data_IF_939212366576
#
_entry.id   IF_939212366576
#
_cell.length_a   1.000
_cell.length_b   1.000
_cell.length_c   1.000
_cell.angle_alpha   90.00
_cell.angle_beta   90.00
_cell.angle_gamma   90.00
#
_symmetry.space_group_name_H-M   'P 1'
#
loop_
_entity.id
_entity.type
_entity.pdbx_description
1 polymer ?
#
# COMPACT_ATOMS: atom_id res chain seq x y z
N UNK A 1 53.50 -11.55 -14.56
CA UNK A 1 54.52 -12.30 -13.91
C UNK A 1 55.22 -13.20 -13.38
N UNK A 2 55.73 -13.83 -12.85
CA UNK A 2 55.70 -14.72 -11.53
C UNK A 2 55.62 -14.59 -10.44
N UNK A 3 55.09 -15.41 -9.48
CA UNK A 3 55.20 -15.44 -8.11
C UNK A 3 56.07 -15.19 -7.60
N UNK A 4 57.68 -15.43 -7.92
CA UNK A 4 58.64 -14.99 -7.53
C UNK A 4 58.86 -13.55 -7.48
N UNK A 5 59.06 -13.34 -8.40
CA UNK A 5 59.15 -11.87 -9.17
C UNK A 5 58.48 -10.98 -8.31
N UNK A 6 56.47 -11.30 -8.31
CA UNK A 6 56.16 -10.58 -7.29
C UNK A 6 56.48 -11.13 -5.81
N UNK A 7 56.51 -11.62 -5.56
CA UNK A 7 57.11 -11.85 -4.08
C UNK A 7 58.38 -11.07 -3.35
N UNK A 8 59.55 -11.19 -4.24
CA UNK A 8 60.84 -10.29 -4.49
C UNK A 8 60.41 -8.81 -3.94
N UNK A 9 59.38 -8.48 -4.26
CA UNK A 9 59.22 -7.25 -4.17
C UNK A 9 58.94 -6.81 -3.14
N UNK A 10 57.76 -7.21 -2.64
CA UNK A 10 56.80 -7.53 -0.96
C UNK A 10 58.03 -7.35 0.03
N UNK A 11 57.36 -6.49 0.81
CA UNK A 11 58.87 -6.25 1.92
C UNK A 11 58.47 -7.66 2.88
N UNK A 12 59.47 -8.09 3.72
CA UNK A 12 59.61 -8.98 4.41
C UNK A 12 58.41 -9.30 5.34
N UNK A 13 57.79 -8.00 5.80
CA UNK A 13 56.83 -7.79 6.89
C UNK A 13 55.43 -8.17 5.95
N UNK A 14 55.30 -8.06 4.78
CA UNK A 14 53.77 -8.52 4.67
C UNK A 14 54.22 -10.12 3.56
N UNK A 15 55.58 -10.34 3.51
CA UNK A 15 55.50 -11.72 2.64
C UNK A 15 54.68 -13.24 3.66
N UNK A 16 54.75 -12.67 5.14
CA UNK A 16 54.15 -13.80 5.85
C UNK A 16 52.75 -13.58 6.49
N UNK A 17 52.32 -12.54 5.92
CA UNK A 17 50.85 -11.66 6.11
C UNK A 17 49.45 -12.45 4.99
N UNK A 18 48.76 -12.68 5.18
CA UNK A 18 47.21 -12.90 4.89
C UNK A 18 46.34 -12.03 5.15
N UNK A 19 45.29 -12.31 3.85
CA UNK A 19 44.36 -11.05 4.90
C UNK A 19 43.62 -11.47 6.34
N UNK A 20 43.97 -13.29 6.32
CA UNK A 20 43.00 -14.00 7.46
C UNK A 20 44.05 -13.19 9.01
N UNK A 21 45.00 -12.85 8.29
CA UNK A 21 46.33 -12.37 9.56
C UNK A 21 45.96 -10.70 10.36
N UNK A 22 44.81 -9.65 9.24
CA UNK A 22 44.29 -8.68 9.85
C UNK A 22 42.86 -8.81 10.88
N UNK A 23 42.66 -7.82 11.70
CA UNK A 23 41.72 -7.85 12.85
C UNK A 23 40.83 -6.55 12.20
N UNK A 24 39.96 -6.68 11.79
CA UNK A 24 39.27 -5.80 10.88
C UNK A 24 38.87 -4.69 12.64
N UNK A 25 38.12 -5.74 13.34
CA UNK A 25 37.88 -5.11 14.95
C UNK A 25 38.71 -3.69 15.44
N UNK A 26 40.06 -4.08 14.90
CA UNK A 26 40.96 -3.00 15.70
C UNK A 26 40.51 -1.63 14.97
N UNK A 27 40.24 -1.38 14.08
CA UNK A 27 39.91 -0.12 13.35
C UNK A 27 39.04 -0.17 12.22
N UNK A 28 37.62 -0.23 12.71
CA UNK A 28 36.36 -0.48 11.87
C UNK A 28 36.30 0.78 11.34
N UNK A 29 36.44 1.83 11.41
CA UNK A 29 36.45 2.73 10.52
C UNK A 29 37.31 2.91 9.05
N UNK A 30 38.32 2.43 9.26
CA UNK A 30 39.12 1.90 7.49
C UNK A 30 38.52 0.66 7.02
N UNK A 31 38.20 -0.59 8.14
CA UNK A 31 37.39 -1.97 7.24
C UNK A 31 35.86 -1.86 6.84
N UNK A 32 35.64 -0.54 7.47
CA UNK A 32 34.04 -0.12 6.63
C UNK A 32 34.69 0.17 5.55
N UNK A 33 35.74 1.24 5.76
CA UNK A 33 35.70 2.20 4.61
C UNK A 33 36.26 1.51 3.35
N UNK A 34 37.20 0.68 3.44
CA UNK A 34 37.80 -0.29 2.39
C UNK A 34 36.63 -1.46 1.47
N UNK A 35 36.23 -2.06 2.87
CA UNK A 35 35.13 -2.96 2.00
C UNK A 35 34.08 -2.04 1.68
N UNK A 36 33.47 -1.56 2.04
CA UNK A 36 32.23 -0.19 1.73
C UNK A 36 32.96 0.32 -0.23
N UNK A 37 34.00 0.64 -0.18
CA UNK A 37 34.48 0.80 -1.43
C UNK A 37 35.04 -0.83 -2.48
N UNK A 38 35.25 -1.52 -1.91
CA UNK A 38 35.32 -2.72 -2.56
C UNK A 38 34.18 -3.27 -3.12
N UNK A 39 33.09 -3.02 -2.66
CA UNK A 39 31.23 -3.64 -2.69
C UNK A 39 30.92 -2.30 -3.80
N UNK A 40 31.18 -1.01 -3.83
CA UNK A 40 30.23 -0.22 -4.60
C UNK A 40 31.28 -0.02 -6.07
N UNK A 41 32.08 -0.66 -6.77
CA UNK A 41 32.78 -0.10 -7.94
C UNK A 41 32.73 -1.59 -8.82
N UNK A 42 31.91 -2.22 -8.59
CA UNK A 42 31.67 -3.71 -9.85
C UNK A 42 32.94 -4.38 -9.24
N UNK A 43 33.71 -4.46 -8.16
CA UNK A 43 34.88 -4.58 -8.32
C UNK A 43 36.25 -4.22 -7.46
N UNK A 44 37.42 -4.78 -7.44
CA UNK A 44 38.66 -4.43 -7.19
C UNK A 44 39.39 -3.47 -8.22
N UNK A 45 38.66 -2.89 -9.39
CA UNK A 45 39.41 -1.69 -10.53
C UNK A 45 39.46 -0.76 -9.98
N UNK A 46 38.29 -0.13 -8.80
CA UNK A 46 38.93 0.62 -8.68
C UNK A 46 38.99 1.26 -6.91
N UNK A 47 39.40 0.42 -6.50
CA UNK A 47 39.98 0.20 -4.73
C UNK A 47 40.96 1.27 -4.48
N UNK A 48 40.49 2.29 -3.75
CA UNK A 48 41.75 3.39 -3.66
C UNK A 48 43.02 2.61 -2.60
N UNK A 49 44.14 2.53 -3.86
CA UNK A 49 45.10 1.99 -2.82
C UNK A 49 45.62 2.80 -1.45
N UNK A 50 45.00 4.09 -1.47
CA UNK A 50 45.18 4.46 0.29
C UNK A 50 44.28 3.84 1.36
N UNK A 51 43.11 3.51 1.13
CA UNK A 51 42.28 2.91 1.60
C UNK A 51 42.95 1.45 2.43
N UNK A 52 42.75 0.96 0.85
CA UNK A 52 44.14 -0.39 1.10
C UNK A 52 45.15 -0.37 2.19
N UNK A 53 46.11 0.55 2.12
CA UNK A 53 47.08 0.82 2.68
C UNK A 53 46.49 1.16 4.56
N UNK A 54 45.93 2.26 4.34
CA UNK A 54 45.27 2.58 5.82
C UNK A 54 44.79 1.11 6.69
N UNK A 55 44.06 0.58 6.20
CA UNK A 55 43.55 -0.95 6.37
C UNK A 55 44.64 -1.65 7.08
N UNK A 56 45.28 -2.02 5.92
CA UNK A 56 46.75 -2.67 6.34
C UNK A 56 47.27 -2.16 7.53
N UNK A 57 47.75 -0.81 7.43
CA UNK A 57 48.47 -0.26 8.26
C UNK A 57 47.27 -0.50 10.12
N UNK A 58 46.58 0.05 10.30
CA UNK A 58 45.54 -0.31 11.45
C UNK A 58 45.10 -0.67 11.82
N UNK A 59 44.66 -2.31 10.98
CA UNK A 59 44.13 -3.43 10.83
C UNK A 59 45.59 -4.19 11.11
N UNK A 60 46.95 -4.19 10.74
CA UNK A 60 47.95 -5.60 11.50
C UNK A 60 47.72 -5.69 12.48
N UNK A 61 48.12 -7.43 12.64
CA UNK A 61 48.18 -7.82 13.85
C UNK A 61 49.76 -7.16 14.58
N UNK A 62 49.75 -7.06 15.58
CA UNK A 62 50.59 -6.24 16.42
C UNK A 62 52.38 -6.55 16.18
N UNK A 63 52.51 -7.52 15.55
CA UNK A 63 54.06 -7.86 15.62
C UNK A 63 54.43 -7.06 14.22
N UNK A 64 53.12 -6.48 13.48
CA UNK A 64 53.14 -6.00 12.26
C UNK A 64 53.01 -4.56 12.51
N UNK A 65 52.20 -3.97 13.66
CA UNK A 65 51.69 -3.20 13.44
C UNK A 65 52.35 -1.32 13.03
N UNK A 66 51.53 -0.76 12.64
CA UNK A 66 52.44 0.17 11.86
C UNK A 66 53.03 0.26 10.19
N UNK A 67 53.24 -1.12 10.27
CA UNK A 67 53.77 -1.46 8.50
C UNK A 67 55.24 -0.48 8.58
N UNK A 68 56.48 -0.55 9.23
CA UNK A 68 57.46 0.81 9.10
C UNK A 68 58.00 0.66 7.70
N UNK A 69 58.16 1.43 7.21
CA UNK A 69 59.30 1.46 5.32
C UNK A 69 57.81 0.73 4.37
N UNK A 70 56.92 0.54 4.68
CA UNK A 70 56.05 0.25 3.64
C UNK A 70 55.16 1.07 3.06
N UNK A 71 55.36 1.01 1.89
CA UNK A 71 54.54 1.90 1.27
C UNK A 71 52.88 1.87 0.90
N UNK A 72 52.38 2.63 -0.18
CA UNK A 72 50.90 2.00 -0.57
C UNK A 72 51.30 0.95 -1.91
N UNK A 73 52.33 1.34 -2.72
CA UNK A 73 53.17 0.47 -3.48
C UNK A 73 53.15 -1.43 -3.14
N UNK A 74 53.47 -1.44 -2.12
CA UNK A 74 53.86 -2.77 -1.75
C UNK A 74 53.08 -3.40 -1.14
N UNK A 75 51.80 -2.53 -0.72
CA UNK A 75 50.50 -3.30 -0.01
C UNK A 75 49.71 -3.39 -1.14
N UNK A 76 49.59 -3.18 -2.21
CA UNK A 76 48.97 -3.23 -3.65
C UNK A 76 49.76 -4.45 -4.14
N UNK A 77 51.05 -4.19 -4.09
CA UNK A 77 51.81 -5.75 -4.50
C UNK A 77 51.51 -7.12 -3.81
N UNK A 78 51.37 -6.61 -2.60
CA UNK A 78 50.94 -7.96 -1.67
C UNK A 78 49.59 -8.29 -1.59
N UNK A 79 48.87 -7.07 -2.32
CA UNK A 79 47.41 -8.16 -1.78
C UNK A 79 47.45 -8.89 -3.51
N UNK A 80 47.44 -7.85 -4.68
CA UNK A 80 48.23 -8.54 -5.63
C UNK A 80 48.51 -10.49 -5.73
N UNK A 81 49.59 -10.05 -4.83
CA UNK A 81 50.28 -11.28 -4.64
C UNK A 81 49.38 -12.35 -4.19
N UNK A 82 48.34 -12.13 -2.89
CA UNK A 82 47.59 -12.87 -1.97
C UNK A 82 46.49 -13.26 -3.30
N UNK A 83 45.95 -12.37 -3.94
CA UNK A 83 44.83 -12.76 -4.39
C UNK A 83 45.23 -13.48 -5.87
N UNK A 84 46.49 -13.54 -6.54
CA UNK A 84 47.03 -14.27 -7.92
C UNK A 84 47.63 -15.53 -7.08
N UNK A 85 47.91 -15.68 -5.93
CA UNK A 85 49.11 -17.32 -5.50
C UNK A 85 48.68 -17.91 -4.33
N UNK A 86 47.64 -17.13 -3.48
CA UNK A 86 47.50 -17.72 -2.30
C UNK A 86 46.20 -17.88 -2.34
N UNK A 87 45.45 -18.02 -3.29
CA UNK A 87 43.50 -18.26 -3.90
C UNK A 87 43.30 -17.49 -2.03
N UNK A 88 43.65 -16.43 -1.35
CA UNK A 88 42.83 -15.85 -0.11
C UNK A 88 42.51 -14.37 -0.81
N UNK A 89 41.33 -13.97 -0.42
CA UNK A 89 40.82 -12.67 -1.19
C UNK A 89 40.29 -11.58 0.02
N UNK A 90 40.39 -10.24 -0.26
CA UNK A 90 39.62 -9.49 0.53
C UNK A 90 38.07 -10.17 1.23
N UNK A 91 37.06 -10.76 0.08
CA UNK A 91 36.32 -11.28 0.72
C UNK A 91 36.51 -12.50 1.74
N UNK A 92 37.16 -12.79 2.26
CA UNK A 92 37.51 -13.84 3.62
C UNK A 92 37.40 -13.11 4.58
N UNK A 93 37.90 -11.66 4.63
CA UNK A 93 37.79 -10.73 6.15
C UNK A 93 35.86 -10.19 6.12
N UNK A 94 35.42 -10.38 5.16
CA UNK A 94 34.01 -9.51 5.38
C UNK A 94 32.98 -10.15 6.51
N UNK A 95 33.26 -11.63 6.70
CA UNK A 95 32.52 -12.49 8.01
C UNK A 95 33.29 -12.00 9.06
N UNK A 96 34.49 -11.64 9.67
CA UNK A 96 34.76 -10.99 10.58
C UNK A 96 34.55 -9.13 11.07
N UNK A 97 34.42 -8.62 9.83
CA UNK A 97 33.35 -7.55 9.57
C UNK A 97 31.98 -7.25 10.21
N UNK A 98 31.67 -8.55 9.58
CA UNK A 98 29.98 -8.60 10.19
C UNK A 98 29.95 -8.48 11.44
N UNK A 99 30.53 -9.45 12.57
CA UNK A 99 30.49 -9.29 13.85
C UNK A 99 30.86 -7.80 14.40
N UNK A 100 32.20 -7.44 14.41
CA UNK A 100 32.78 -5.81 14.87
C UNK A 100 32.16 -4.62 14.51
N UNK A 101 32.12 -4.59 12.85
CA UNK A 101 32.21 -3.37 12.25
C UNK A 101 31.43 -3.00 11.07
N UNK A 102 30.09 -3.85 11.47
CA UNK A 102 28.68 -3.83 10.44
C UNK A 102 28.05 -2.45 10.00
N UNK A 103 28.22 -1.28 11.61
CA UNK A 103 27.71 -0.23 11.47
C UNK A 103 28.24 0.55 10.66
N UNK A 104 30.08 0.51 10.71
CA UNK A 104 30.55 1.24 10.05
C UNK A 104 31.33 1.04 8.50
N UNK A 105 30.83 -0.47 8.12
CA UNK A 105 30.73 -0.81 6.92
C UNK A 105 29.17 -0.56 6.34
N UNK A 106 28.21 -0.44 6.75
CA UNK A 106 27.49 -0.10 6.40
C UNK A 106 26.96 1.40 6.28
N UNK A 107 27.69 1.66 6.68
CA UNK A 107 27.58 4.03 6.81
C UNK A 107 28.76 4.05 5.79
N UNK A 108 29.91 3.60 5.61
CA UNK A 108 30.57 3.74 4.38
C UNK A 108 30.30 3.29 2.96
N UNK A 109 29.56 2.17 2.97
CA UNK A 109 28.97 1.76 1.45
C UNK A 109 27.66 2.48 1.38
N UNK A 110 28.04 3.20 -0.04
CA UNK A 110 26.91 3.86 -0.62
C UNK A 110 25.56 3.82 -1.51
N UNK A 111 24.66 3.88 -0.84
CA UNK A 111 23.37 3.46 -0.89
C UNK A 111 22.74 4.32 -2.69
N UNK A 112 23.13 3.64 -3.64
CA UNK A 112 22.58 4.47 -4.61
C UNK A 112 20.81 4.63 -4.55
N UNK A 113 20.45 4.09 -3.67
CA UNK A 113 19.04 3.72 -3.81
C UNK A 113 18.18 4.14 -4.67
N UNK A 114 16.62 4.62 -4.63
CA UNK A 114 15.85 4.82 -5.79
C UNK A 114 14.67 5.88 -5.23
N UNK A 115 14.97 7.13 -4.64
CA UNK A 115 14.22 7.88 -4.33
C UNK A 115 12.91 7.85 -4.92
N UNK A 116 12.11 7.37 -6.09
CA UNK A 116 11.07 7.38 -6.66
C UNK A 116 10.21 6.27 -6.05
N UNK A 117 10.73 4.83 -5.59
CA UNK A 117 10.67 3.53 -5.10
C UNK A 117 10.62 3.42 -3.89
N UNK A 118 11.58 4.04 -3.00
CA UNK A 118 11.54 3.72 -1.74
C UNK A 118 11.56 5.00 -0.73
N UNK A 119 11.79 6.15 -1.27
CA UNK A 119 11.62 7.37 -1.40
C UNK A 119 10.66 8.31 -0.05
N UNK A 120 10.72 9.28 0.88
CA UNK A 120 9.81 9.69 1.47
C UNK A 120 8.57 10.21 1.09
N UNK A 121 8.32 10.62 -0.39
CA UNK A 121 6.99 10.59 -0.72
C UNK A 121 6.48 9.40 -1.39
N UNK A 122 6.79 8.35 -1.75
CA UNK A 122 6.56 6.76 -1.67
C UNK A 122 6.06 6.72 -0.79
N UNK A 123 6.33 6.68 0.40
CA UNK A 123 6.26 6.76 1.71
C UNK A 123 4.95 7.48 2.13
N UNK A 124 4.75 8.57 2.01
CA UNK A 124 3.72 9.29 2.11
C UNK A 124 2.52 9.07 1.50
N UNK A 125 2.62 8.55 0.46
CA UNK A 125 1.75 7.89 -0.50
C UNK A 125 1.22 6.76 0.03
N UNK A 126 1.91 5.65 0.88
CA UNK A 126 1.51 4.55 1.43
C UNK A 126 0.59 4.52 2.49
N UNK A 127 1.47 5.99 3.39
CA UNK A 127 0.34 6.33 4.35
C UNK A 127 -1.03 6.70 3.80
N UNK A 128 -1.13 7.97 3.15
CA UNK A 128 -2.12 8.36 2.80
C UNK A 128 -3.00 6.91 2.33
N UNK A 129 -2.30 6.21 1.85
CA UNK A 129 -3.40 4.90 1.34
C UNK A 129 -4.01 4.29 2.26
N UNK A 130 -3.38 4.02 3.48
CA UNK A 130 -3.82 3.28 4.66
C UNK A 130 -4.71 4.37 5.09
N UNK A 131 -4.73 4.98 5.22
CA UNK A 131 -5.52 6.18 6.22
C UNK A 131 -6.76 6.12 5.27
N UNK A 132 -7.36 6.14 3.84
CA UNK A 132 -8.10 6.12 3.30
C UNK A 132 -9.17 4.93 3.53
N UNK A 133 -8.49 4.07 3.19
CA UNK A 133 -8.44 2.36 2.99
C UNK A 133 -9.30 2.31 4.54
N UNK A 134 -8.38 2.65 5.99
CA UNK A 134 -9.25 2.45 7.20
C UNK A 134 -10.29 3.62 7.27
N UNK A 135 -10.66 4.23 6.88
CA UNK A 135 -12.13 5.41 6.60
C UNK A 135 -12.50 5.38 6.26
N UNK A 136 -12.53 4.19 4.86
CA UNK A 136 -13.58 3.86 3.84
C UNK A 136 -14.05 2.55 4.61
N UNK A 137 -13.83 1.84 4.69
CA UNK A 137 -13.96 0.62 5.77
C UNK A 137 -14.27 0.96 7.07
N UNK A 138 -14.46 2.02 7.95
CA UNK A 138 -15.08 2.42 8.97
C UNK A 138 -16.06 2.93 8.57
N UNK A 139 -16.54 3.55 7.72
CA UNK A 139 -17.78 4.24 7.00
C UNK A 139 -18.69 3.61 6.84
N UNK A 140 -18.21 2.57 6.21
CA UNK A 140 -18.78 1.48 5.78
C UNK A 140 -19.25 0.21 6.62
N UNK A 141 -18.94 -0.01 7.55
CA UNK A 141 -18.68 -0.73 8.41
C UNK A 141 -20.06 -0.35 9.24
N UNK A 142 -20.10 1.18 9.51
CA UNK A 142 -21.04 2.33 10.28
C UNK A 142 -22.45 2.00 9.57
N UNK A 143 -22.33 2.25 8.39
CA UNK A 143 -23.66 2.29 7.28
C UNK A 143 -23.96 0.49 7.16
N UNK A 144 -23.38 -0.44 7.46
CA UNK A 144 -23.86 -1.79 7.51
C UNK A 144 -24.05 -2.29 9.01
N UNK A 145 -23.62 -2.11 9.33
CA UNK A 145 -24.52 -1.94 11.31
C UNK A 145 -25.97 -1.30 11.09
N UNK A 146 -25.91 0.27 10.86
CA UNK A 146 -26.75 1.12 10.55
C UNK A 146 -28.16 0.35 9.93
N UNK A 147 -27.76 -0.16 9.14
CA UNK A 147 -28.69 -0.88 8.11
C UNK A 147 -29.01 -2.10 8.80
N UNK A 148 -27.90 -2.89 9.12
CA UNK A 148 -28.54 -4.42 10.48
C UNK A 148 -29.37 -4.17 11.49
N UNK A 149 -29.17 -3.00 11.85
CA UNK A 149 -30.06 -2.31 13.20
C UNK A 149 -31.52 -2.13 12.90
N UNK A 150 -31.90 -1.25 11.70
CA UNK A 150 -32.85 -0.67 10.61
C UNK A 150 -33.90 -2.09 10.47
N UNK A 151 -33.03 -3.11 9.78
CA UNK A 151 -34.10 -4.02 9.27
C UNK A 151 -34.51 -5.19 10.74
N UNK A 152 -33.64 -5.11 12.23
CA UNK A 152 -34.28 -5.95 13.48
C UNK A 152 -35.10 -5.16 13.94
N UNK A 153 -35.41 -4.06 13.69
CA UNK A 153 -36.09 -2.76 14.13
C UNK A 153 -37.63 -2.78 13.46
N UNK A 154 -37.88 -3.22 11.87
CA UNK A 154 -38.18 -3.28 11.11
C UNK A 154 -39.15 -4.59 11.11
N UNK A 155 -38.61 -5.65 11.43
CA UNK A 155 -38.91 -7.18 11.70
C UNK A 155 -39.51 -7.33 13.13
N UNK A 156 -39.31 -6.36 13.99
CA UNK A 156 -40.07 -6.24 15.55
C UNK A 156 -41.08 -5.52 15.46
N UNK A 157 -41.32 -4.29 14.52
CA UNK A 157 -42.32 -3.94 14.37
C UNK A 157 -43.37 -4.93 13.98
N UNK A 158 -43.00 -5.12 12.58
CA UNK A 158 -43.77 -6.30 11.84
C UNK A 158 -44.47 -7.33 12.86
N UNK A 159 -43.78 -8.26 13.69
CA UNK A 159 -43.72 -8.85 14.14
C UNK A 159 -44.82 -8.80 15.36
N UNK A 160 -44.42 -7.68 16.22
CA UNK A 160 -45.46 -6.79 17.17
C UNK A 160 -47.18 -6.45 16.69
N UNK A 161 -47.08 -5.62 15.34
CA UNK A 161 -48.39 -5.59 14.48
C UNK A 161 -48.95 -6.84 13.72
N UNK A 162 -48.52 -8.07 14.03
CA UNK A 162 -48.96 -9.00 13.69
C UNK A 162 -49.44 -9.73 15.17
N UNK A 163 -49.05 -9.65 15.98
CA UNK A 163 -49.28 -9.87 17.85
C UNK A 163 -50.56 -9.54 17.87
N UNK A 164 -50.61 -8.12 17.43
CA UNK A 164 -51.77 -7.00 18.54
C UNK A 164 -53.46 -6.88 17.86
N UNK A 165 -53.49 -7.73 16.96
CA UNK A 165 -54.73 -8.18 16.33
C UNK A 165 -55.09 -9.36 15.87
N UNK A 166 -54.95 -10.33 17.34
CA UNK A 166 -54.77 -11.52 17.36
C UNK A 166 -56.98 -12.06 17.54
N UNK A 167 -57.26 -11.77 16.43
CA UNK A 167 -58.64 -12.83 16.68
C UNK A 167 -58.11 -13.72 15.86
N UNK A 168 -58.49 -15.02 16.95
CA UNK A 168 -58.08 -16.40 16.59
C UNK A 168 -58.99 -16.74 14.66
N UNK A 169 -57.26 -16.47 13.66
CA UNK A 169 -57.83 -16.90 12.25
C UNK A 169 -56.99 -18.37 12.06
N UNK A 170 -58.57 -18.64 12.31
CA UNK A 170 -58.38 -20.51 11.61
C UNK A 170 -57.88 -20.80 10.52
N UNK A 171 -57.89 -19.57 9.57
CA UNK A 171 -57.22 -19.63 7.80
C UNK A 171 -56.08 -20.65 7.66
N UNK A 172 -55.85 -20.98 6.46
CA UNK A 172 -54.55 -21.64 5.83
C UNK A 172 -53.33 -20.56 5.96
N UNK A 173 -52.34 -20.72 6.05
CA UNK A 173 -51.28 -20.21 6.15
C UNK A 173 -51.01 -18.84 5.16
N UNK A 174 -51.01 -17.77 5.85
CA UNK A 174 -50.98 -16.51 4.89
C UNK A 174 -49.63 -16.81 3.76
N UNK A 175 -50.26 -16.61 2.32
CA UNK A 175 -49.13 -16.30 1.67
C UNK A 175 -48.30 -15.55 1.71
N UNK A 176 -47.21 -16.11 2.03
CA UNK A 176 -45.67 -14.93 2.28
C UNK A 176 -46.15 -13.37 1.28
N UNK A 177 -46.53 -12.46 2.04
CA UNK A 177 -46.67 -11.03 1.20
C UNK A 177 -45.61 -10.91 0.23
N UNK A 178 -46.42 -10.90 -1.28
CA UNK A 178 -44.74 -10.85 -2.17
C UNK A 178 -43.69 -9.32 -1.58
N UNK A 179 -42.12 -9.95 -1.60
CA UNK A 179 -41.57 -9.27 -1.59
C UNK A 179 -41.55 -8.18 -2.30
N UNK A 180 -41.41 -6.82 -1.68
CA UNK A 180 -40.66 -6.10 -3.09
C UNK A 180 -40.35 -6.04 -3.72
N UNK A 181 -39.76 -5.97 -5.20
CA UNK A 181 -39.05 -6.29 -6.04
C UNK A 181 -37.84 -5.58 -5.54
N UNK A 182 -36.46 -5.75 -5.06
CA UNK A 182 -35.51 -5.10 -5.04
C UNK A 182 -35.58 -3.85 -5.90
N UNK A 183 -35.48 -2.89 -5.44
CA UNK A 183 -35.44 -1.62 -5.95
C UNK A 183 -34.20 -1.23 -6.31
N UNK A 184 -33.72 -1.06 -8.02
CA UNK A 184 -32.27 -0.94 -8.78
C UNK A 184 -31.56 0.27 -7.88
N UNK A 185 -30.07 -0.30 -7.60
CA UNK A 185 -29.11 0.10 -6.68
C UNK A 185 -28.46 1.14 -7.53
N UNK A 186 -28.57 2.44 -6.64
CA UNK A 186 -28.37 3.78 -7.72
C UNK A 186 -27.12 3.79 -7.04
N UNK A 187 -25.68 4.16 -7.42
CA UNK A 187 -24.13 4.27 -7.06
C UNK A 187 -24.40 5.62 -6.22
N UNK A 188 -24.25 5.44 -4.75
CA UNK A 188 -24.07 6.26 -3.86
C UNK A 188 -22.64 7.38 -4.43
N UNK A 189 -22.69 8.73 -4.28
CA UNK A 189 -21.31 9.54 -4.09
C UNK A 189 -20.00 9.19 -3.85
N UNK A 190 -19.95 8.39 -2.31
CA UNK A 190 -18.87 7.80 -1.89
C UNK A 190 -18.67 6.56 -2.33
N UNK A 191 -19.81 5.83 -2.79
CA UNK A 191 -18.94 4.01 -3.84
C UNK A 191 -18.29 4.58 -5.17
N UNK A 192 -19.06 6.31 -5.37
CA UNK A 192 -17.80 6.68 -6.98
C UNK A 192 -16.66 7.14 -6.54
N UNK A 193 -16.58 7.71 -5.14
CA UNK A 193 -15.26 8.00 -4.68
C UNK A 193 -14.26 6.60 -4.09
N UNK A 194 -14.99 5.87 -3.51
CA UNK A 194 -14.22 4.33 -3.37
C UNK A 194 -13.45 4.06 -4.84
N UNK A 195 -14.37 3.79 -5.97
CA UNK A 195 -13.99 3.19 -6.96
C UNK A 195 -12.88 3.95 -7.70
N UNK A 196 -12.99 4.99 -7.61
CA UNK A 196 -11.99 6.17 -8.02
C UNK A 196 -10.59 5.58 -7.48
N UNK A 197 -10.50 5.44 -5.92
CA UNK A 197 -9.76 5.13 -5.04
C UNK A 197 -8.87 3.87 -5.69
N UNK A 198 -10.29 3.36 -5.48
CA UNK A 198 -9.53 1.54 -5.95
C UNK A 198 -8.64 1.85 -7.15
N UNK A 199 -9.19 2.25 -8.05
CA UNK A 199 -8.76 2.46 -9.53
C UNK A 199 -7.31 3.07 -9.51
N UNK A 200 -7.04 4.07 -9.19
CA UNK A 200 -5.91 4.64 -8.21
C UNK A 200 -5.04 3.85 -7.80
N UNK A 201 -4.90 3.38 -6.67
CA UNK A 201 -4.00 2.07 -5.86
C UNK A 201 -3.76 0.98 -6.60
N UNK A 202 -4.92 0.72 -7.65
CA UNK A 202 -4.52 -0.35 -8.51
C UNK A 202 -3.39 -0.47 -9.58
N UNK A 203 -3.88 0.98 -10.49
CA UNK A 203 -2.13 1.47 -11.30
C UNK A 203 -1.00 1.94 -10.40
N UNK A 204 -0.58 2.29 -9.03
CA UNK A 204 0.04 2.55 -8.35
C UNK A 204 0.74 1.14 -7.92
N UNK A 205 -0.01 0.01 -7.43
CA UNK A 205 0.21 -1.05 -7.06
C UNK A 205 0.91 -2.11 -8.68
N UNK A 206 0.48 -1.99 -9.75
CA UNK A 206 0.64 -2.46 -11.07
C UNK A 206 2.10 -1.32 -11.04
N UNK A 207 2.34 -0.22 -10.89
CA UNK A 207 3.28 0.39 -11.01
C UNK A 207 5.26 -0.23 -10.00
N UNK A 208 4.56 -0.43 -8.74
CA UNK A 208 5.62 -0.71 -8.11
C UNK A 208 5.72 -2.49 -8.46
N UNK A 209 4.77 -3.15 -8.63
CA UNK A 209 5.24 -4.72 -9.41
C UNK A 209 6.02 -4.80 -10.40
N UNK A 210 5.64 -3.76 -11.49
CA UNK A 210 6.21 -4.05 -12.94
C UNK A 210 7.62 -2.98 -11.91
N UNK A 211 7.34 -2.14 -11.07
CA UNK A 211 9.48 -2.01 -10.84
C UNK A 211 10.16 -2.43 -10.67
N UNK A 212 9.65 -3.35 -9.65
CA UNK A 212 10.25 -4.40 -8.46
C UNK A 212 10.64 -5.68 -10.02
N UNK A 213 10.06 -6.22 -10.41
CA UNK A 213 10.28 -6.79 -11.57
C UNK A 213 11.29 -6.48 -12.64
N UNK A 214 11.06 -4.95 -13.30
CA UNK A 214 12.39 -4.36 -13.53
C UNK A 214 13.47 -4.70 -13.01
N UNK A 215 13.48 -4.00 -11.86
CA UNK A 215 14.89 -4.19 -10.81
C UNK A 215 15.69 -5.72 -10.84
N UNK A 216 14.42 -6.07 -10.19
CA UNK A 216 15.13 -7.44 -10.37
C UNK A 216 15.69 -8.28 -11.56
N UNK A 217 15.44 -7.98 -12.89
CA UNK A 217 15.71 -8.81 -14.14
C UNK A 217 16.97 -7.80 -14.49
N UNK A 218 17.03 -6.35 -14.34
CA UNK A 218 18.17 -5.42 -15.02
C UNK A 218 19.41 -5.15 -14.36
N UNK A 219 18.73 -5.12 -12.93
CA UNK A 219 19.66 -4.00 -11.97
C UNK A 219 20.21 -4.85 -11.23
N UNK A 220 21.78 -5.50 -10.82
CA UNK A 220 22.24 -6.35 -10.05
C UNK A 220 22.74 -5.04 -9.08
N UNK A 221 22.24 -5.53 -7.47
CA UNK A 221 22.67 -5.21 -6.33
C UNK A 221 21.59 -3.89 -6.21
N UNK A 222 20.34 -4.34 -5.99
CA UNK A 222 19.08 -3.40 -5.86
C UNK A 222 18.40 -4.06 -4.69
N UNK A 223 18.21 -4.54 -3.96
CA UNK A 223 17.69 -5.66 -2.94
C UNK A 223 17.04 -5.25 -2.38
N UNK A 224 17.65 -3.87 -1.91
CA UNK A 224 15.99 -3.07 -0.97
C UNK A 224 15.42 -2.13 -1.52
N UNK A 225 15.08 -1.69 -2.91
CA UNK A 225 14.57 -1.17 -3.56
C UNK A 225 13.81 -1.73 -4.34
N UNK A 226 14.01 -3.05 -4.75
CA UNK A 226 13.38 -4.48 -5.21
C UNK A 226 12.26 -4.50 -3.99
N UNK A 227 12.75 -5.02 -2.73
CA UNK A 227 11.92 -5.34 -1.07
C UNK A 227 10.91 -4.30 -1.43
N UNK A 228 11.29 -2.82 -1.24
CA UNK A 228 10.34 -1.86 -1.19
C UNK A 228 9.53 -2.07 -2.16
N UNK A 229 9.64 -2.13 -3.43
CA UNK A 229 8.85 -2.36 -4.30
C UNK A 229 7.75 -3.07 -4.71
N UNK A 230 8.04 -4.52 -4.00
CA UNK A 230 8.03 -5.65 -3.67
C UNK A 230 6.20 -5.26 -2.78
N UNK A 231 7.22 -5.14 -1.39
CA UNK A 231 6.51 -4.63 -0.04
C UNK A 231 5.16 -3.46 -0.43
N UNK A 232 5.45 -2.29 -1.76
CA UNK A 232 4.81 -1.47 -2.21
C UNK A 232 3.46 -2.35 -2.70
N UNK A 233 4.20 -2.65 -3.78
CA UNK A 233 2.89 -3.87 -4.35
C UNK A 233 2.25 -4.72 -3.74
N UNK A 234 2.18 -5.67 -2.78
CA UNK A 234 1.81 -5.86 -2.09
C UNK A 234 0.54 -5.27 -0.94
N UNK A 235 1.13 -3.96 -0.59
CA UNK A 235 0.40 -3.17 0.33
C UNK A 235 -0.55 -2.39 -0.38
N UNK A 236 -0.74 -2.23 -1.60
CA UNK A 236 -1.00 -1.87 -2.73
C UNK A 236 -2.34 -3.41 -3.04
N UNK A 237 -2.36 -3.96 -2.87
CA UNK A 237 -2.94 -5.45 -3.03
C UNK A 237 -3.86 -5.52 -2.03
N UNK A 238 -3.40 -4.87 -0.77
CA UNK A 238 -4.14 -5.72 0.48
C UNK A 238 -5.48 -4.20 0.07
N UNK A 239 -4.91 -3.16 -0.07
CA UNK A 239 -5.99 -1.82 -0.03
C UNK A 239 -7.26 -2.28 -1.20
N UNK A 240 -6.40 -3.25 -2.01
CA UNK A 240 -7.82 -3.72 -3.34
C UNK A 240 -8.70 -4.38 -2.32
N UNK A 241 -7.91 -5.45 -1.78
CA UNK A 241 -8.82 -6.27 -1.34
C UNK A 241 -9.55 -6.08 -0.28
N UNK A 242 -9.03 -5.00 0.91
CA UNK A 242 -10.08 -4.30 1.69
C UNK A 242 -11.20 -4.21 1.24
N UNK A 243 -10.59 -3.38 0.28
CA UNK A 243 -12.30 -2.68 -0.29
C UNK A 243 -13.11 -3.38 -1.18
N UNK A 244 -12.26 -4.50 -1.72
CA UNK A 244 -13.27 -5.30 -2.70
C UNK A 244 -14.92 -5.38 -2.87
N UNK A 245 -14.88 -5.83 -1.46
CA UNK A 245 -16.51 -6.12 -0.97
C UNK A 245 -17.18 -4.62 -1.32
N UNK A 246 -16.93 -3.65 -1.18
CA UNK A 246 -17.75 -2.03 -1.70
C UNK A 246 -17.18 -1.76 -2.79
N UNK A 247 -16.55 -1.56 -3.97
CA UNK A 247 -16.20 -1.63 -4.87
C UNK A 247 -16.99 -2.63 -5.93
N UNK A 248 -17.30 -3.66 -5.97
CA UNK A 248 -18.16 -4.56 -6.77
C UNK A 248 -19.82 -3.75 -6.37
N UNK A 249 -19.93 -3.14 -5.44
CA UNK A 249 -21.56 -2.22 -5.09
C UNK A 249 -21.13 -1.02 -6.83
N UNK A 250 -20.41 -0.45 -6.71
CA UNK A 250 -20.13 0.23 -7.46
C UNK A 250 -20.05 0.52 -8.82
N UNK A 251 -19.13 -0.94 -9.22
CA UNK A 251 -18.85 -1.15 -10.78
C UNK A 251 -20.00 -1.80 -11.42
N UNK A 252 -20.30 -1.19 -12.60
CA UNK A 252 -21.09 -1.87 -13.17
C UNK A 252 -20.55 -3.06 -13.84
N UNK A 253 -19.26 -3.42 -13.77
CA UNK A 253 -18.24 -4.31 -14.84
C UNK A 253 -17.63 -5.06 -13.55
N UNK A 254 -18.64 -5.98 -12.70
CA UNK A 254 -17.26 -7.00 -11.51
C UNK A 254 -16.40 -7.76 -12.03
N UNK A 255 -16.07 -8.06 -13.32
CA UNK A 255 -15.77 -8.96 -13.91
C UNK A 255 -13.86 -8.20 -14.39
N UNK A 256 -14.23 -6.99 -14.33
CA UNK A 256 -12.59 -6.35 -14.42
C UNK A 256 -12.03 -6.27 -13.46
N UNK A 257 -13.12 -5.63 -12.50
CA UNK A 257 -12.18 -5.54 -10.94
C UNK A 257 -11.59 -7.12 -10.34
N UNK A 258 -12.52 -8.07 -10.99
CA UNK A 258 -11.61 -9.61 -10.49
C UNK A 258 -10.53 -9.79 -11.53
N UNK A 259 -10.30 -9.52 -12.75
CA UNK A 259 -9.47 -9.33 -13.36
C UNK A 259 -8.17 -8.51 -13.10
N UNK A 260 -8.38 -7.16 -12.85
CA UNK A 260 -7.17 -6.62 -11.65
C UNK A 260 -6.85 -7.30 -10.95
N UNK A 261 -7.56 -8.04 -9.95
CA UNK A 261 -7.47 -8.06 -8.94
C UNK A 261 -6.37 -9.66 -9.01
N UNK A 262 -6.24 -10.76 -10.06
CA UNK A 262 -5.27 -11.49 -10.46
C UNK A 262 -4.00 -11.31 -11.54
N UNK A 263 -4.59 -10.05 -11.93
CA UNK A 263 -3.33 -9.76 -12.72
C UNK A 263 -2.06 -9.47 -11.42
N UNK A 264 -3.03 -8.46 -10.22
CA UNK A 264 -1.90 -8.38 -9.59
C UNK A 264 -1.24 -9.66 -8.69
N UNK A 265 -1.96 -10.17 -8.80
CA UNK A 265 -1.81 -11.36 -8.21
C UNK A 265 -0.98 -12.09 -8.36
N UNK A 266 -1.16 -12.56 -9.82
CA UNK A 266 0.03 -13.10 -10.62
C UNK A 266 1.43 -12.76 -10.85
N UNK A 267 1.14 -11.06 -10.80
CA UNK A 267 2.66 -10.27 -10.70
C UNK A 267 3.19 -10.67 -9.61
N UNK A 268 2.51 -10.57 -8.26
CA UNK A 268 2.98 -10.62 -6.77
C UNK A 268 3.59 -12.29 -6.63
N UNK A 269 3.20 -13.07 -7.26
CA UNK A 269 3.43 -14.33 -7.65
C UNK A 269 4.58 -14.56 -8.76
N UNK A 270 4.83 -13.95 -9.26
CA UNK A 270 6.53 -13.80 -10.05
C UNK A 270 7.13 -13.72 -9.59
N UNK A 271 6.71 -12.02 -9.07
CA UNK A 271 8.09 -11.08 -8.15
C UNK A 271 8.10 -12.29 -6.49
N UNK A 272 7.55 -12.72 -5.90
CA UNK A 272 7.91 -13.50 -4.94
C UNK A 272 8.80 -14.92 -5.21
N UNK A 273 8.62 -15.59 -6.30
CA UNK A 273 8.86 -16.40 -7.08
C UNK A 273 10.62 -16.26 -7.78
N UNK A 274 11.11 -15.01 -8.35
CA UNK A 274 11.74 -15.37 -8.66
C UNK A 274 13.07 -14.25 -7.75
N UNK A 275 12.32 -13.58 -6.35
CA UNK A 275 12.67 -13.38 -5.35
C UNK A 275 13.16 -14.09 -4.56
N UNK A 276 12.60 -15.52 -4.57
CA UNK A 276 13.10 -16.56 -3.82
C UNK A 276 14.15 -17.48 -4.34
N UNK A 277 14.13 -17.20 -5.95
CA UNK A 277 15.14 -18.19 -6.69
C UNK A 277 16.40 -16.88 -6.48
N UNK A 278 16.52 -15.71 -6.34
CA UNK A 278 17.45 -15.30 -6.05
C UNK A 278 18.04 -14.83 -5.24
N UNK A 279 17.03 -14.88 -4.02
CA UNK A 279 17.53 -14.83 -2.22
C UNK A 279 18.06 -15.88 -2.21
N UNK A 280 18.25 -17.21 -2.67
CA UNK A 280 18.79 -18.30 -2.36
C UNK A 280 20.36 -18.35 -2.94
N UNK A 281 20.48 -17.91 -4.15
CA UNK A 281 21.59 -17.89 -4.78
C UNK A 281 22.43 -16.20 -4.05
N UNK A 282 21.86 -15.31 -3.94
CA UNK A 282 22.42 -13.76 -3.51
C UNK A 282 22.74 -13.88 -1.87
N UNK A 283 22.51 -14.58 -1.25
CA UNK A 283 23.01 -14.66 0.45
C UNK A 283 24.13 -13.51 0.36
N UNK A 284 24.88 -13.62 -0.14
CA UNK A 284 26.18 -12.53 -0.08
C UNK A 284 26.01 -10.83 -0.72
N UNK A 285 24.75 -10.92 -0.87
CA UNK A 285 24.58 -9.58 -1.23
C UNK A 285 24.63 -8.54 -0.11
N UNK A 286 25.95 -7.89 -0.18
CA UNK A 286 25.91 -6.58 0.96
C UNK A 286 24.82 -5.81 1.57
N UNK A 287 23.60 -5.32 0.71
CA UNK A 287 22.55 -5.22 0.80
C UNK A 287 21.80 -6.25 1.64
N UNK A 288 21.94 -7.59 1.69
CA UNK A 288 21.31 -8.35 2.25
C UNK A 288 21.90 -8.40 4.00
N UNK A 289 23.58 -8.39 4.07
CA UNK A 289 23.86 -8.14 5.04
C UNK A 289 23.79 -6.91 5.67
N UNK A 290 23.33 -5.73 5.53
CA UNK A 290 23.38 -4.10 6.26
C UNK A 290 21.67 -4.52 6.21
N UNK A 291 20.83 -5.52 6.00
CA UNK A 291 19.57 -5.53 6.18
C UNK A 291 19.24 -6.39 7.58
N UNK A 292 19.70 -7.50 7.33
CA UNK A 292 19.31 -8.67 8.21
C UNK A 292 19.78 -8.72 9.52
N UNK A 293 20.39 -8.08 10.22
CA UNK A 293 20.71 -7.06 11.18
C UNK A 293 19.90 -6.43 11.82
N UNK A 294 19.19 -5.65 10.91
CA UNK A 294 18.33 -4.97 11.48
C UNK A 294 16.79 -5.23 12.25
N UNK A 295 15.99 -6.38 11.32
CA UNK A 295 15.08 -6.71 11.19
C UNK A 295 15.08 -8.35 11.24
N UNK A 296 13.80 -8.70 12.14
CA UNK A 296 13.43 -9.97 12.04
C UNK A 296 13.04 -11.12 11.03
N UNK A 297 14.32 -11.41 10.51
CA UNK A 297 14.49 -12.21 9.52
C UNK A 297 12.96 -13.05 9.07
N UNK A 298 12.54 -13.67 10.63
CA UNK A 298 11.59 -14.12 10.18
C UNK A 298 9.38 -13.30 9.83
N UNK A 299 9.79 -12.11 9.80
CA UNK A 299 8.68 -11.29 9.50
C UNK A 299 9.22 -10.76 8.33
N UNK A 300 10.19 -10.52 7.43
CA UNK A 300 10.47 -10.19 6.22
C UNK A 300 10.45 -10.89 5.14
N UNK A 301 10.28 -12.74 5.58
CA UNK A 301 10.27 -13.88 5.17
C UNK A 301 9.16 -14.25 5.51
N UNK A 302 7.84 -14.18 6.44
CA UNK A 302 6.78 -14.84 6.39
C UNK A 302 6.10 -13.42 5.54
N UNK A 303 6.40 -12.17 5.25
CA UNK A 303 5.59 -11.29 4.29
C UNK A 303 6.12 -11.43 2.83
N UNK A 304 7.38 -12.17 2.64
CA UNK A 304 7.99 -12.47 1.64
C UNK A 304 7.54 -13.61 0.47
N UNK A 305 6.71 -14.72 1.42
CA UNK A 305 6.21 -15.75 1.04
C UNK A 305 4.53 -16.02 1.38
N UNK A 306 4.40 -15.23 2.14
CA UNK A 306 3.00 -15.06 2.29
C UNK A 306 1.96 -15.15 1.23
N UNK A 307 2.59 -14.33 -0.06
CA UNK A 307 1.79 -14.43 -1.15
C UNK A 307 1.70 -15.60 -1.75
N UNK A 308 2.90 -16.44 -2.00
CA UNK A 308 2.74 -17.98 -2.53
C UNK A 308 1.58 -18.97 -1.70
N UNK A 309 1.47 -18.72 -0.89
CA UNK A 309 0.38 -19.57 -0.40
C UNK A 309 -1.43 -18.58 -0.37
N UNK A 310 -1.14 -17.49 0.52
CA UNK A 310 -2.48 -16.58 0.31
C UNK A 310 -2.98 -16.44 -0.67
N UNK A 311 -2.31 -15.88 -2.13
CA UNK A 311 -2.88 -15.62 -2.62
C UNK A 311 -3.61 -16.47 -3.94
N UNK A 312 -2.85 -17.61 -4.38
CA UNK A 312 -3.48 -18.93 -4.96
C UNK A 312 -5.18 -19.05 -4.29
N UNK A 313 -4.43 -19.36 -3.02
CA UNK A 313 -5.75 -19.88 -2.32
C UNK A 313 -7.52 -18.62 -2.17
N UNK A 314 -6.80 -17.48 -1.77
CA UNK A 314 -8.03 -16.60 -1.93
C UNK A 314 -8.71 -16.48 -3.33
N UNK A 315 -7.63 -16.31 -4.68
CA UNK A 315 -7.76 -16.42 -6.00
C UNK A 315 -9.00 -17.69 -5.99
N UNK A 316 -8.17 -19.14 -6.21
CA UNK A 316 -9.07 -19.96 -6.47
C UNK A 316 -10.57 -19.88 -5.63
N UNK A 317 -10.28 -19.30 -4.94
CA UNK A 317 -11.84 -19.08 -3.61
C UNK A 317 -12.49 -18.22 -4.54
N UNK A 318 -12.19 -17.30 -4.77
CA UNK A 318 -12.81 -16.03 -5.47
C UNK A 318 -13.32 -16.71 -6.77
N UNK A 319 -12.34 -17.56 -7.81
CA UNK A 319 -13.23 -17.83 -9.16
C UNK A 319 -14.02 -19.01 -8.93
N UNK A 320 -14.37 -20.18 -7.56
CA UNK A 320 -15.07 -20.79 -6.92
C UNK A 320 -16.29 -20.27 -6.63
N UNK A 321 -16.26 -18.79 -5.85
CA UNK A 321 -17.63 -18.55 -5.59
C UNK A 321 -18.39 -17.79 -7.18
N UNK A 322 -17.38 -17.33 -7.75
CA UNK A 322 -18.08 -16.62 -9.16
C UNK A 322 -18.71 -18.07 -9.99
N UNK A 323 -17.75 -19.15 -10.19
CA UNK A 323 -18.58 -20.63 -10.74
C UNK A 323 -19.80 -20.98 -9.76
N UNK A 324 -19.64 -21.52 -8.36
CA UNK A 324 -20.94 -21.71 -7.75
C UNK A 324 -21.91 -20.80 -8.26
N UNK A 325 -22.25 -19.81 -8.26
CA UNK A 325 -23.06 -18.13 -8.84
C UNK A 325 -23.68 -19.01 -9.67
N UNK A 326 -22.54 -18.79 -11.02
CA UNK A 326 -23.06 -18.91 -11.89
C UNK A 326 -23.79 -20.28 -12.61
N UNK A 327 -23.17 -21.41 -12.15
CA UNK A 327 -23.38 -22.58 -12.34
C UNK A 327 -25.05 -23.21 -11.56
N UNK A 328 -24.63 -22.85 -9.92
CA UNK A 328 -25.40 -23.76 -9.15
C UNK A 328 -26.37 -22.30 -8.28
N UNK A 329 -27.42 -22.21 -8.79
CA UNK A 329 -27.71 -20.44 -8.18
C UNK A 329 -28.51 -21.29 -7.09
N UNK A 330 -28.85 -21.93 -7.09
CA UNK A 330 -30.10 -22.63 -5.29
C UNK A 330 -29.13 -22.87 -4.52
N UNK A 331 -27.72 -23.74 -5.23
CA UNK A 331 -26.88 -23.86 -3.98
C UNK A 331 -25.90 -22.35 -3.46
N UNK A 332 -25.95 -21.76 -4.32
CA UNK A 332 -25.52 -20.65 -4.08
C UNK A 332 -25.92 -19.69 -2.78
N UNK A 333 -27.47 -19.40 -3.01
CA UNK A 333 -28.35 -18.62 -2.22
C UNK A 333 -28.11 -19.35 -0.72
N UNK A 334 -28.12 -20.96 -0.59
CA UNK A 334 -27.88 -21.48 0.84
C UNK A 334 -26.62 -21.20 1.12
N UNK A 335 -25.20 -21.46 0.36
CA UNK A 335 -23.94 -21.43 0.74
C UNK A 335 -23.98 -19.42 1.28
N UNK A 336 -24.51 -18.62 0.65
CA UNK A 336 -24.62 -17.32 0.91
C UNK A 336 -23.77 -16.80 2.11
N UNK A 337 -24.51 -17.18 3.39
CA UNK A 337 -24.07 -16.72 4.94
C UNK A 337 -22.44 -16.96 4.96
N UNK A 338 -22.17 -18.36 4.67
CA UNK A 338 -20.58 -18.71 5.00
C UNK A 338 -19.72 -17.69 3.67
N UNK A 339 -20.14 -17.76 2.74
CA UNK A 339 -19.40 -17.34 1.68
C UNK A 339 -19.43 -15.44 2.04
N UNK A 340 -20.63 -14.98 2.84
CA UNK A 340 -20.13 -13.58 3.02
C UNK A 340 -19.41 -13.70 4.09
N UNK A 341 -19.43 -14.92 5.47
CA UNK A 341 -18.69 -14.70 6.48
C UNK A 341 -16.72 -14.63 6.04
N UNK A 342 -16.45 -15.98 4.89
CA UNK A 342 -15.18 -15.55 4.19
C UNK A 342 -14.99 -14.65 3.51
N UNK A 343 -15.59 -13.45 3.03
CA UNK A 343 -15.28 -12.64 2.31
C UNK A 343 -14.79 -11.42 3.18
N UNK A 344 -15.39 -11.34 4.41
CA UNK A 344 -15.30 -10.43 5.68
C UNK A 344 -13.69 -10.92 6.09
N UNK A 345 -13.91 -12.54 6.47
CA UNK A 345 -12.34 -13.01 7.06
C UNK A 345 -11.19 -12.11 5.75
N UNK A 346 -11.00 -12.45 4.53
CA UNK A 346 -9.95 -12.47 3.46
C UNK A 346 -9.82 -10.69 3.45
N UNK A 347 -11.08 -9.86 3.87
CA UNK A 347 -10.66 -8.15 4.06
C UNK A 347 -10.04 -7.85 5.18
N UNK A 348 -10.19 -8.49 6.40
CA UNK A 348 -9.15 -8.35 8.17
C UNK A 348 -8.50 -9.07 7.63
N UNK A 349 -7.77 -9.75 7.06
CA UNK A 349 -6.61 -10.35 7.11
C UNK A 349 -6.08 -9.52 6.29
N UNK A 350 -6.47 -9.15 4.91
CA UNK A 350 -5.94 -7.91 4.08
C UNK A 350 -5.70 -6.79 5.06
N UNK A 351 -6.60 -6.69 5.75
CA UNK A 351 -6.66 -5.22 6.70
C UNK A 351 -5.42 -5.48 7.45
N UNK A 352 -5.10 -6.40 8.23
CA UNK A 352 -3.91 -6.79 9.21
C UNK A 352 -2.49 -6.64 8.17
N UNK A 353 -2.71 -7.11 6.98
CA UNK A 353 -1.31 -7.69 6.25
C UNK A 353 -0.90 -5.84 5.79
N UNK A 354 -2.25 -4.87 5.37
CA UNK A 354 -1.92 -3.18 4.80
C UNK A 354 -1.15 -3.01 5.78
N UNK A 355 -1.22 -3.00 7.51
CA UNK A 355 -1.22 -2.25 8.19
C UNK A 355 0.37 -3.07 9.00
N UNK A 356 0.95 -4.16 8.70
CA UNK A 356 2.16 -4.74 8.87
C UNK A 356 3.28 -4.25 7.82
N UNK A 357 2.73 -4.39 6.93
CA UNK A 357 3.28 -3.47 5.61
C UNK A 357 4.05 -2.48 5.86
N UNK A 358 2.64 -1.79 5.90
CA UNK A 358 3.69 0.01 6.25
C UNK A 358 4.04 -0.01 7.49
N UNK A 359 4.17 -0.65 8.49
CA UNK A 359 5.10 -0.57 9.79
C UNK A 359 6.06 -1.32 9.40
N UNK A 360 6.16 -2.19 8.67
CA UNK A 360 7.46 -2.38 7.89
C UNK A 360 8.55 -1.63 7.22
N UNK A 361 7.45 -1.03 6.20
CA UNK A 361 8.29 -0.04 5.36
C UNK A 361 8.67 1.31 6.68
N UNK A 362 7.83 1.56 7.37
CA UNK A 362 8.47 2.72 8.26
C UNK A 362 9.73 1.86 9.23
N UNK A 363 9.39 1.00 9.80
CA UNK A 363 10.92 0.44 10.50
C UNK A 363 11.81 0.28 10.18
N UNK A 364 11.50 0.06 8.50
CA UNK A 364 12.97 -0.03 7.48
C UNK A 364 13.26 1.34 6.93
N UNK A 365 12.64 1.99 7.17
CA UNK A 365 12.58 3.46 6.66
C UNK A 365 14.02 3.90 7.66
N UNK A 366 13.45 3.76 9.13
CA UNK A 366 13.91 4.62 10.13
C UNK A 366 15.42 3.61 10.62
N UNK A 367 15.45 2.57 10.57
CA UNK A 367 16.56 1.85 10.26
C UNK A 367 17.55 2.64 9.52
N UNK A 368 17.66 2.89 8.67
CA UNK A 368 17.80 2.96 7.35
C UNK A 368 18.55 4.44 7.06
N UNK A 369 17.86 5.42 7.37
CA UNK A 369 17.93 6.50 7.97
C UNK A 369 19.33 6.52 9.13
N UNK A 370 19.30 5.31 10.12
CA UNK A 370 20.73 5.44 11.34
C UNK A 370 21.53 5.35 11.20
N UNK A 371 21.28 4.27 10.12
CA UNK A 371 22.51 3.90 9.18
C UNK A 371 23.47 4.71 8.27
N UNK A 372 22.93 5.40 7.24
CA UNK A 372 23.55 5.64 6.61
C UNK A 372 23.22 7.51 6.28
N UNK A 373 23.08 8.18 7.62
CA UNK A 373 22.91 9.15 7.82
C UNK A 373 22.81 10.23 6.88
N UNK A 374 23.18 11.85 6.78
CA UNK A 374 23.07 12.64 5.72
C UNK A 374 23.25 11.95 4.39
N UNK A 375 23.65 11.30 4.11
CA UNK A 375 24.01 10.89 2.45
C UNK A 375 23.15 9.76 1.90
N UNK A 376 21.92 9.52 2.85
CA UNK A 376 20.43 8.74 2.19
C UNK A 376 19.74 9.81 1.47
N UNK A 377 20.06 9.12 0.18
CA UNK A 377 19.12 10.01 -0.84
C UNK A 377 17.39 9.57 -0.94
N UNK A 378 17.25 8.48 -0.57
CA UNK A 378 15.93 8.52 0.22
C UNK A 378 15.10 9.49 0.75
N UNK A 379 15.79 10.18 1.24
CA UNK A 379 15.44 11.86 1.88
C UNK A 379 14.83 12.46 1.07
N UNK A 380 15.16 12.35 -0.51
CA UNK A 380 14.89 13.57 -1.19
C UNK A 380 13.95 13.19 -1.55
N UNK A 381 12.88 14.49 -1.87
CA UNK A 381 11.92 14.34 -2.80
C UNK A 381 11.84 14.31 -4.50
N UNK A 382 11.31 13.33 -4.95
CA UNK A 382 11.68 12.66 -6.26
C UNK A 382 10.52 13.30 -7.35
N UNK A 383 10.48 13.20 -8.61
CA UNK A 383 9.35 13.68 -9.37
C UNK A 383 8.37 12.97 -9.32
N UNK A 384 8.68 11.78 -9.62
CA UNK A 384 7.71 10.53 -9.41
C UNK A 384 6.83 10.66 -7.95
N UNK A 385 7.59 10.92 -7.11
CA UNK A 385 6.70 10.47 -5.77
C UNK A 385 5.84 11.84 -5.43
N UNK A 386 6.10 13.36 -6.14
CA UNK A 386 5.08 14.35 -6.20
C UNK A 386 3.69 14.26 -7.41
N UNK A 387 4.46 13.88 -8.18
CA UNK A 387 3.32 13.35 -9.41
C UNK A 387 2.28 12.20 -8.53
N UNK A 388 2.76 11.69 -8.03
CA UNK A 388 2.14 10.10 -7.62
C UNK A 388 0.48 11.20 -6.47
N UNK A 389 1.28 11.58 -5.47
CA UNK A 389 0.52 12.49 -4.09
C UNK A 389 -0.80 13.58 -5.47
N UNK A 390 0.20 13.76 -6.07
CA UNK A 390 -0.93 15.12 -7.03
C UNK A 390 -2.04 14.12 -7.85
N UNK A 391 -1.54 13.08 -8.49
CA UNK A 391 -2.54 11.96 -8.75
C UNK A 391 -3.63 11.61 -8.21
N UNK A 392 -3.78 11.94 -6.67
CA UNK A 392 -4.81 11.30 -5.70
C UNK A 392 -5.30 12.73 -5.35
N UNK A 393 -4.89 13.73 -5.54
CA UNK A 393 -6.02 15.16 -5.47
C UNK A 393 -7.40 15.14 -5.56
N UNK A 394 -7.33 15.03 -6.95
CA UNK A 394 -8.84 15.53 -7.79
C UNK A 394 -10.04 14.10 -6.52
N UNK A 395 -9.52 13.11 -6.14
CA UNK A 395 -10.10 12.27 -5.00
C UNK A 395 -10.25 12.79 -3.69
N UNK A 396 -9.10 13.52 -3.08
CA UNK A 396 -9.82 13.99 -1.93
C UNK A 396 -10.75 15.20 -2.01
N UNK A 397 -10.61 15.71 -3.31
CA UNK A 397 -11.41 17.04 -3.19
C UNK A 397 -12.40 16.62 -3.42
N UNK A 398 -13.00 15.52 -3.81
CA UNK A 398 -14.50 14.62 -4.38
C UNK A 398 -14.81 14.03 -2.24
N UNK A 399 -13.99 13.55 -2.01
CA UNK A 399 -13.61 13.22 -0.49
C UNK A 399 -14.56 14.21 0.53
N UNK A 400 -13.48 14.86 0.64
CA UNK A 400 -13.77 16.52 1.43
C UNK A 400 -15.30 16.97 0.88
N UNK A 401 -15.63 17.29 -0.33
CA UNK A 401 -16.79 17.76 -0.57
C UNK A 401 -17.70 16.81 -0.02
N UNK A 402 -17.34 15.38 -0.62
CA UNK A 402 -19.02 14.12 0.24
C UNK A 402 -19.02 14.89 1.86
N UNK A 403 -18.07 14.66 2.51
CA UNK A 403 -17.97 15.14 4.30
C UNK A 403 -18.74 16.40 4.00
N UNK A 404 -18.08 17.56 3.89
CA UNK A 404 -18.69 18.87 4.07
C UNK A 404 -20.11 19.17 4.01
N UNK A 405 -20.41 18.26 2.16
CA UNK A 405 -21.99 18.46 2.28
C UNK A 405 -23.37 17.92 3.32
N UNK A 406 -22.79 16.53 3.54
CA UNK A 406 -23.55 15.74 4.57
C UNK A 406 -23.19 15.92 5.42
N UNK A 407 -22.25 16.71 6.33
CA UNK A 407 -22.12 17.52 7.79
C UNK A 407 -23.02 18.65 7.66
N UNK A 408 -22.76 19.33 6.58
CA UNK A 408 -23.95 20.80 6.13
C UNK A 408 -25.04 20.31 6.53
N UNK A 409 -25.52 18.77 6.28
CA UNK A 409 -26.70 18.64 5.88
C UNK A 409 -27.58 17.97 6.92
N UNK A 410 -26.27 17.27 8.24
CA UNK A 410 -26.99 16.67 9.51
C UNK A 410 -26.79 17.74 10.27
N UNK A 411 -26.18 18.98 10.11
CA UNK A 411 -26.17 19.77 11.09
C UNK A 411 -27.83 20.84 10.66
N UNK A 412 -27.67 21.05 9.23
CA UNK A 412 -29.41 21.76 9.33
C UNK A 412 -30.24 20.85 9.54
N UNK A 413 -30.78 19.88 9.84
CA UNK A 413 -31.94 18.65 9.82
C UNK A 413 -31.84 18.88 11.48
N UNK A 414 -30.38 18.86 11.93
CA UNK A 414 -30.14 18.59 13.55
C UNK A 414 -31.33 20.14 14.53
N UNK A 415 -30.59 20.81 13.83
CA UNK A 415 -31.22 22.49 14.01
C UNK A 415 -32.64 22.42 13.67
N UNK A 416 -33.12 21.91 12.51
CA UNK A 416 -34.61 22.05 12.60
C UNK A 416 -35.10 21.23 13.44
N UNK A 417 -35.06 20.20 13.81
CA UNK A 417 -35.30 19.80 14.41
C UNK A 417 -35.47 20.14 15.98
N UNK A 418 -34.36 20.57 16.49
CA UNK A 418 -34.23 21.71 17.54
C UNK A 418 -35.27 22.74 17.39
N UNK A 419 -35.75 23.24 16.48
CA UNK A 419 -36.80 24.11 16.49
C UNK A 419 -37.84 24.29 16.32
N UNK A 420 -38.44 22.61 16.32
CA UNK A 420 -39.40 21.95 16.04
C UNK A 420 -39.54 21.69 17.54
N UNK A 421 -39.10 21.12 18.18
CA UNK A 421 -39.19 21.16 19.77
C UNK A 421 -39.12 22.31 20.58
N UNK A 422 -38.71 23.37 20.43
CA UNK A 422 -38.66 24.50 20.73
C UNK A 422 -40.10 25.39 20.32
N UNK A 423 -40.58 25.11 19.41
CA UNK A 423 -42.02 25.40 19.23
C UNK A 423 -43.16 24.67 20.20
N UNK A 424 -43.11 23.37 20.18
CA UNK A 424 -43.69 22.67 20.74
C UNK A 424 -44.16 22.84 22.31
N UNK A 425 -42.79 22.79 22.84
CA UNK A 425 -42.72 23.68 24.03
C UNK A 425 -42.98 24.74 24.92
N UNK A 426 -43.55 25.46 23.92
CA UNK A 426 -43.83 26.97 24.30
C UNK A 426 -45.68 26.53 24.31
N UNK A 427 -46.31 26.72 25.56
CA UNK A 427 -47.41 26.21 25.79
C UNK A 427 -48.15 27.61 25.01
N UNK A 428 -49.01 27.68 24.09
CA UNK A 428 -50.16 28.81 24.16
C UNK A 428 -51.02 29.29 25.53
N UNK A 429 -50.16 29.78 26.06
CA UNK A 429 -50.54 30.70 27.06
C UNK A 429 -51.26 32.00 26.26
N UNK A 430 -52.64 31.62 25.65
CA UNK A 430 -52.51 32.93 24.82
C UNK A 430 -54.26 32.78 23.75
N UNK A 431 -54.85 31.65 23.82
CA UNK A 431 -55.69 31.64 23.36
C UNK A 431 -56.50 32.81 24.00
N UNK A 432 -57.34 33.89 23.13
CA UNK A 432 -58.07 35.07 23.63
C UNK A 432 -59.86 33.99 23.87
N UNK A 433 -60.19 34.00 24.90
CA UNK A 433 -61.37 33.41 25.00
C UNK A 433 -62.81 34.84 24.53
N UNK A 434 -62.91 34.64 23.36
CA UNK A 434 -64.60 35.37 22.75
C UNK A 434 -64.58 35.05 21.46
N UNK A 435 -65.97 34.61 20.94
CA UNK A 435 -66.85 34.85 21.75
C UNK A 435 -68.46 33.76 20.77
N UNK A 436 -69.08 33.35 21.23
CA UNK A 436 -70.33 32.91 20.82
C UNK A 436 -70.79 33.84 19.69
N UNK A 437 -70.47 33.38 18.83
CA UNK A 437 -71.68 34.35 17.82
C UNK A 437 -72.59 33.56 16.78
N UNK A 438 -74.20 34.05 17.61
CA UNK A 438 -75.19 33.37 17.04
C UNK A 438 -75.60 33.20 15.33
N UNK A 439 -75.37 32.34 14.87
CA UNK A 439 -76.64 32.19 13.69
C UNK A 439 -77.40 33.42 12.77
N UNK A 440 -76.57 33.76 11.38
CA UNK A 440 -77.72 34.83 10.40
C UNK A 440 -77.67 33.76 9.12
N UNK A 441 -78.53 33.42 8.27
CA UNK A 441 -77.98 32.98 6.89
C UNK A 441 -78.08 34.18 5.88
N UNK A 442 -77.29 34.22 5.11
CA UNK A 442 -76.83 35.26 3.41
C UNK A 442 -75.82 34.81 2.75
N UNK A 443 -76.96 34.25 1.80
CA UNK A 443 -76.96 34.88 0.14
C UNK A 443 -75.36 34.71 -0.46
N UNK A 444 -75.11 34.73 -1.46
CA UNK A 444 -74.45 35.02 -2.90
C UNK A 444 -72.88 34.93 -2.85
N UNK A 445 -72.85 33.99 -4.18
CA UNK A 445 -72.03 34.98 -5.28
C UNK A 445 -70.51 34.66 -5.54
N UNK A 446 -70.43 33.44 -6.01
CA UNK A 446 -68.95 33.57 -6.85
C UNK A 446 -68.40 34.75 -8.37
N UNK A 447 -67.49 35.17 -7.82
CA UNK A 447 -66.79 34.79 -9.70
C UNK A 447 -65.52 34.31 -9.81
N UNK A 448 -65.69 33.11 -10.48
CA UNK A 448 -64.51 32.74 -11.70
C UNK A 448 -63.38 33.56 -11.89
N UNK A 449 -61.93 33.28 -11.75
CA UNK A 449 -61.20 33.79 -12.34
C UNK A 449 -60.52 32.86 -12.94
N UNK A 450 -60.76 32.07 -14.21
CA UNK A 450 -59.51 31.48 -15.44
C UNK A 450 -58.23 32.41 -15.57
N UNK A 451 -57.64 31.62 -15.51
CA UNK A 451 -56.01 31.96 -16.50
C UNK A 451 -55.43 31.08 -17.34
N UNK A 452 -55.49 31.03 -18.62
CA UNK A 452 -55.48 29.90 -19.40
C UNK A 452 -54.29 30.47 -19.82
N UNK A 453 -53.04 29.38 -20.08
CA UNK A 453 -51.93 29.18 -21.32
C UNK A 453 -50.96 29.80 -21.42
N UNK A 454 -50.03 29.76 -21.46
CA UNK A 454 -48.82 29.18 -22.35
C UNK A 454 -47.51 28.51 -22.14
N UNK A 455 -46.90 27.74 -22.60
CA UNK A 455 -45.75 26.94 -22.59
C UNK A 455 -44.64 27.52 -23.64
N UNK A 456 -43.73 27.64 -23.03
CA UNK A 456 -42.17 27.96 -23.79
C UNK A 456 -41.48 26.96 -23.67
N UNK A 457 -41.24 26.44 -25.37
CA UNK A 457 -40.14 25.42 -26.41
C UNK A 457 -39.16 25.64 -25.92
N UNK A 458 -38.60 25.01 -26.25
CA UNK A 458 -36.85 24.45 -26.20
C UNK A 458 -36.02 25.01 -26.94
N UNK A 459 -34.75 26.22 -26.56
CA UNK A 459 -33.91 26.51 -27.42
C UNK A 459 -33.28 25.67 -27.55
N UNK A 460 -32.94 24.76 -28.80
CA UNK A 460 -32.06 24.33 -29.82
C UNK A 460 -30.55 25.00 -29.87
N UNK A 461 -29.64 24.91 -29.85
CA UNK A 461 -28.43 25.57 -29.66
C UNK A 461 -27.31 24.57 -30.22
N UNK A 462 -26.36 24.75 -31.13
CA UNK A 462 -25.53 23.87 -32.04
C UNK A 462 -24.23 23.14 -31.55
N UNK A 463 -23.98 21.87 -32.13
CA UNK A 463 -22.93 21.13 -32.12
C UNK A 463 -22.11 22.08 -32.40
N UNK A 464 -20.13 21.97 -31.45
CA UNK A 464 -19.12 22.29 -32.13
C UNK A 464 -18.15 21.07 -31.68
N UNK A 465 -18.41 20.37 -33.03
CA UNK A 465 -17.33 19.40 -33.35
C UNK A 465 -15.93 19.93 -33.58
N UNK A 466 -15.10 19.53 -32.83
CA UNK A 466 -13.75 20.08 -32.77
C UNK A 466 -12.85 19.06 -33.00
N UNK A 467 -12.61 18.55 -34.40
CA UNK A 467 -12.30 17.77 -34.54
C UNK A 467 -10.48 18.32 -34.71
N UNK A 468 -9.76 17.52 -33.77
CA UNK A 468 -8.16 18.12 -33.61
C UNK A 468 -7.27 17.13 -34.44
N UNK A 469 -6.52 17.63 -35.59
CA UNK A 469 -6.11 16.64 -36.40
C UNK A 469 -4.67 16.90 -35.74
N UNK A 470 -3.95 15.30 -35.40
CA UNK A 470 -2.75 14.89 -35.05
C UNK A 470 -1.85 14.94 -36.16
N UNK A 471 -0.81 15.64 -36.08
CA UNK A 471 0.28 15.10 -37.14
C UNK A 471 1.10 14.14 -37.01
N UNK A 472 0.85 12.71 -38.00
CA UNK A 472 1.79 11.93 -38.16
C UNK A 472 2.99 12.21 -38.19
N UNK A 473 4.16 11.78 -37.40
CA UNK A 473 5.66 11.94 -37.59
C UNK A 473 5.89 10.29 -37.90
N UNK A 474 6.41 9.73 -38.83
CA UNK A 474 7.05 8.31 -38.32
C UNK A 474 8.15 8.50 -39.87
N UNK A 475 8.76 7.35 -39.66
CA UNK A 475 10.07 6.87 -38.70
C UNK A 475 10.81 7.97 -39.15
#
# INVERSE_FOLDING_TARGET
MSGEALLSRIPAVLQNLTWLDFDPARNCTWAGRLLGQFWRDDGIEELSAGYLFLFARTCAPPAAAGLPGVTPGDVVDWDAYNLLYRNVSLVDITIEVDGACHADFCRNLKWPGNPDLSGVGVFAAYVIQAIFTTLFMLVYIVLAVSEWHRRQTDRKRAFAAVGSNSIPFHGPAPAQLPLSPPQPYHPTRLDRCVAAFWVSSFYFGVAMAVAALAIVHLEDGYEYTTFFSFLGAQFSASVLVVLWPWYRRSCTHPHLALASLSVLAVLLLVISSTYRAQFVQRWNTFELFCFVSVSSHAAVYYLLFFPLGAVPGGFAMVVAMWALRAHYPVRYESMRPVLSVARWSISLVAFGLLWASLGLLAMFRVEMDELLEADFAENKWGFGQILAIVAWVPMHVEFFRIWAWDWIKAHSVFKARQALHLKRTVPSSGQPVLGLEMNGPGTKADPQTHVTTTPISPLSGPTRTTTLVSPIIRP
#
